data_IF_898203454887
#
_entry.id   IF_898203454887
#
_cell.length_a   1.000
_cell.length_b   1.000
_cell.length_c   1.000
_cell.angle_alpha   90.00
_cell.angle_beta   90.00
_cell.angle_gamma   90.00
#
_symmetry.space_group_name_H-M   'P 1'
#
loop_
_entity.id
_entity.type
_entity.pdbx_description
1 polymer ?
#
# COMPACT_ATOMS: atom_id res chain seq x y z
N UNK A 1 -11.23 -20.47 -0.12
CA UNK A 1 -11.14 -19.61 -0.21
C UNK A 1 -10.38 -18.65 -0.14
N UNK A 2 -9.90 -19.21 -0.75
CA UNK A 2 -9.53 -18.82 -0.44
C UNK A 2 -9.32 -17.85 0.26
N UNK A 3 -9.45 -17.82 0.03
CA UNK A 3 -8.99 -17.22 0.97
C UNK A 3 -9.68 -15.82 0.84
N UNK A 4 -10.57 -16.09 1.26
CA UNK A 4 -11.06 -15.34 1.01
C UNK A 4 -11.47 -14.59 1.73
N UNK A 5 -11.74 -14.74 2.27
CA UNK A 5 -11.56 -13.75 2.93
C UNK A 5 -12.04 -12.85 3.52
N UNK A 6 -11.44 -12.85 4.07
CA UNK A 6 -11.69 -12.62 4.78
C UNK A 6 -12.54 -11.80 5.18
N UNK A 7 -13.52 -11.13 4.93
CA UNK A 7 -13.39 -10.01 4.60
C UNK A 7 -14.56 -10.21 3.89
N UNK A 8 -14.98 -9.59 3.30
CA UNK A 8 -15.92 -9.68 2.27
C UNK A 8 -15.07 -10.65 1.75
N UNK A 9 -16.14 -11.85 1.67
CA UNK A 9 -15.25 -13.00 1.01
C UNK A 9 -14.94 -12.22 -0.62
N UNK A 10 -15.47 -11.78 -1.55
CA UNK A 10 -15.35 -11.08 -2.54
C UNK A 10 -13.75 -10.40 -2.44
N UNK A 11 -13.48 -9.67 -2.01
CA UNK A 11 -12.55 -8.67 -1.56
C UNK A 11 -11.31 -9.60 -1.30
N UNK A 12 -11.36 -10.20 -0.39
CA UNK A 12 -10.41 -11.29 0.14
C UNK A 12 -9.90 -11.88 -0.48
N UNK A 13 -10.75 -12.68 -1.34
CA UNK A 13 -10.56 -13.39 -2.80
C UNK A 13 -9.71 -12.31 -3.91
N UNK A 14 -10.15 -11.32 -4.32
CA UNK A 14 -9.57 -10.55 -4.97
C UNK A 14 -8.12 -10.15 -4.54
N UNK A 15 -7.69 -10.02 -3.18
CA UNK A 15 -6.68 -9.41 -3.08
C UNK A 15 -5.58 -10.31 -2.97
N UNK A 16 -6.02 -11.65 -3.02
CA UNK A 16 -5.02 -13.08 -2.70
C UNK A 16 -4.65 -12.93 -4.31
N UNK A 17 -5.95 -12.83 -5.33
CA UNK A 17 -5.48 -13.01 -6.74
C UNK A 17 -4.15 -11.61 -7.69
N UNK A 18 -4.56 -10.54 -7.02
CA UNK A 18 -3.79 -9.36 -7.24
C UNK A 18 -2.53 -9.84 -6.59
N UNK A 19 -2.36 -10.58 -5.15
CA UNK A 19 -0.93 -10.50 -5.05
C UNK A 19 -0.22 -11.27 -6.01
N UNK A 20 -0.78 -12.29 -6.59
CA UNK A 20 0.07 -12.93 -8.27
C UNK A 20 0.78 -12.04 -9.34
N UNK A 21 0.61 -10.80 -8.97
CA UNK A 21 0.67 -10.05 -9.82
C UNK A 21 1.11 -9.20 -9.66
N UNK A 22 2.54 -9.10 -9.10
CA UNK A 22 3.82 -8.07 -8.78
C UNK A 22 4.44 -7.21 -9.31
N UNK A 23 4.02 -5.74 -9.43
CA UNK A 23 5.27 -4.86 -10.56
C UNK A 23 6.72 -5.08 -9.94
N UNK A 24 7.57 -4.63 -10.63
CA UNK A 24 8.91 -4.45 -10.05
C UNK A 24 8.59 -4.02 -8.99
N UNK A 25 8.22 -2.81 -9.08
CA UNK A 25 8.04 -1.74 -7.82
C UNK A 25 7.64 -2.05 -6.51
N UNK A 26 6.28 -2.72 -7.16
CA UNK A 26 5.76 -3.47 -5.99
C UNK A 26 6.80 -4.39 -4.73
N UNK A 27 7.57 -5.34 -5.84
CA UNK A 27 8.11 -6.53 -5.20
C UNK A 27 9.51 -5.58 -4.74
N UNK A 28 9.84 -4.61 -4.89
CA UNK A 28 11.40 -3.98 -4.22
C UNK A 28 11.24 -3.05 -3.55
N UNK A 29 9.99 -2.43 -3.32
CA UNK A 29 9.58 -1.69 -2.27
C UNK A 29 9.10 -2.56 -1.06
N UNK A 30 8.30 -3.73 -1.35
CA UNK A 30 7.94 -4.92 -0.40
C UNK A 30 9.13 -5.59 0.40
N UNK A 31 10.31 -5.92 -0.20
CA UNK A 31 11.93 -6.53 0.30
C UNK A 31 12.12 -5.44 1.07
N UNK A 32 12.31 -4.14 1.38
CA UNK A 32 12.26 -3.20 2.01
C UNK A 32 11.26 -3.35 3.34
N UNK A 33 9.97 -3.33 2.90
CA UNK A 33 9.41 -3.30 4.34
C UNK A 33 9.10 -4.76 5.07
N UNK A 34 8.77 -5.52 4.05
CA UNK A 34 8.28 -7.21 5.10
C UNK A 34 9.10 -7.33 5.77
N UNK A 35 8.89 -7.93 6.86
CA UNK A 35 9.55 -8.45 8.09
C UNK A 35 10.27 -7.45 9.21
N UNK A 36 8.99 -6.04 9.15
CA UNK A 36 9.12 -5.23 9.84
C UNK A 36 10.59 -4.28 9.76
N UNK A 37 11.40 -4.52 8.59
CA UNK A 37 12.51 -3.79 8.52
C UNK A 37 12.30 -2.26 8.99
N UNK A 38 11.48 -1.61 8.35
CA UNK A 38 11.47 -0.18 8.69
C UNK A 38 11.04 0.25 9.60
N UNK A 39 11.86 0.87 10.69
CA UNK A 39 11.51 1.07 12.20
C UNK A 39 10.71 0.30 13.02
N UNK A 40 10.99 -1.46 12.60
CA UNK A 40 10.23 -2.31 13.50
C UNK A 40 8.44 -2.54 13.52
N UNK A 41 8.41 -1.68 11.79
CA UNK A 41 6.85 -1.68 11.74
C UNK A 41 6.42 -2.86 10.93
N UNK A 42 4.83 -3.18 11.07
CA UNK A 42 4.72 -3.98 10.37
C UNK A 42 3.91 -3.61 8.88
N UNK A 43 4.28 -3.97 8.03
CA UNK A 43 3.35 -3.40 7.01
C UNK A 43 2.55 -4.92 6.53
N UNK A 44 1.61 -4.69 5.21
CA UNK A 44 0.94 -5.74 4.59
C UNK A 44 0.67 -5.37 3.68
N UNK A 45 1.09 -6.34 2.64
CA UNK A 45 0.83 -5.77 0.93
C UNK A 45 -0.98 -6.23 0.62
N UNK A 46 -1.29 -5.63 -0.42
CA UNK A 46 -2.37 -5.98 -1.01
C UNK A 46 -3.56 -6.15 0.35
N UNK A 47 -4.05 -5.25 0.68
CA UNK A 47 -4.06 -5.13 2.26
C UNK A 47 -5.76 -4.35 2.00
N UNK A 48 -6.64 -4.84 2.16
CA UNK A 48 -7.97 -4.38 1.86
C UNK A 48 -8.35 -3.41 3.43
N UNK A 49 -8.62 -2.15 3.30
CA UNK A 49 -9.50 -1.15 3.86
C UNK A 49 -10.88 -0.98 3.61
N UNK A 50 -11.98 -1.49 4.12
CA UNK A 50 -13.24 -1.55 3.82
C UNK A 50 -13.03 -2.39 2.25
N UNK A 51 -13.94 -1.13 1.28
CA UNK A 51 -14.10 -1.77 -0.42
C UNK A 51 -12.57 -1.18 -0.78
N UNK A 52 -12.00 -0.81 -0.61
CA UNK A 52 -10.73 -0.61 -1.29
C UNK A 52 -9.46 -1.30 -0.97
N UNK A 53 -8.67 -1.81 -1.97
CA UNK A 53 -7.36 -2.72 -1.82
C UNK A 53 -5.85 -1.65 -1.78
N UNK A 54 -5.65 -1.94 -0.69
CA UNK A 54 -4.39 -0.58 -0.55
C UNK A 54 -2.82 -1.75 -1.32
N UNK A 55 -2.22 -1.12 -1.65
CA UNK A 55 -0.38 -1.65 -2.01
C UNK A 55 -0.09 -1.89 -0.53
N UNK A 56 0.14 -1.35 0.50
CA UNK A 56 0.83 -1.26 1.42
C UNK A 56 -0.07 -1.19 2.78
N UNK A 57 -0.09 -1.60 3.40
CA UNK A 57 -0.81 -1.25 5.03
C UNK A 57 -0.09 -1.45 5.60
N UNK A 58 0.06 -0.14 6.83
CA UNK A 58 -0.06 -0.42 8.28
C UNK A 58 -1.59 -0.20 9.15
N UNK A 59 -1.62 -1.39 9.44
CA UNK A 59 -2.86 -0.51 9.84
C UNK A 59 -3.02 -0.33 11.65
N UNK A 60 -1.55 -0.40 12.01
CA UNK A 60 -1.47 0.11 13.32
C UNK A 60 -0.65 1.14 13.21
N UNK A 61 0.07 1.84 12.46
CA UNK A 61 0.50 2.88 12.25
C UNK A 61 -0.77 3.92 11.56
N UNK A 62 -1.57 3.33 11.06
CA UNK A 62 -2.79 4.28 9.91
C UNK A 62 -1.85 4.33 8.74
N UNK A 63 -0.87 3.92 8.30
CA UNK A 63 -0.21 4.35 6.46
C UNK A 63 -0.79 3.16 5.66
N UNK A 64 -1.02 4.61 5.03
CA UNK A 64 -1.12 3.45 3.62
C UNK A 64 0.02 3.95 2.38
N UNK A 65 0.93 2.97 1.76
CA UNK A 65 1.43 3.30 0.66
C UNK A 65 1.30 2.64 -0.38
N UNK A 66 1.09 3.67 -1.49
CA UNK A 66 0.16 3.80 -2.77
C UNK A 66 1.32 3.50 -4.16
N UNK A 67 1.41 2.60 -4.65
CA UNK A 67 2.47 3.25 -5.92
C UNK A 67 1.89 2.93 -7.35
N UNK A 68 2.20 4.08 -8.35
CA UNK A 68 1.12 4.79 -9.38
C UNK A 68 1.83 4.46 -10.22
N UNK A 69 1.80 3.86 -11.77
CA UNK A 69 2.47 4.14 -12.51
C UNK A 69 2.37 5.48 -13.33
N UNK A 70 1.90 5.15 -15.06
CA UNK A 70 2.41 6.58 -15.64
C UNK A 70 0.82 7.14 -15.51
N UNK A 71 -0.20 6.81 -15.22
CA UNK A 71 -1.43 7.44 -14.79
C UNK A 71 -2.67 7.10 -14.18
N UNK A 72 -3.67 8.01 -13.86
CA UNK A 72 -4.12 7.71 -12.47
C UNK A 72 -5.71 7.68 -12.60
N UNK A 73 -6.33 7.64 -11.76
CA UNK A 73 -8.27 7.99 -12.26
C UNK A 73 -8.55 8.76 -11.62
N UNK A 74 -7.82 10.02 -11.44
CA UNK A 74 -8.19 11.28 -11.80
C UNK A 74 -9.33 11.52 -10.20
N UNK A 75 -10.70 11.60 -10.76
CA UNK A 75 -12.13 11.71 -9.53
C UNK A 75 -12.22 10.57 -8.96
N UNK A 76 -11.79 9.37 -9.39
CA UNK A 76 -11.84 8.06 -8.55
C UNK A 76 -10.94 7.87 -7.58
N UNK A 77 -9.53 8.24 -7.94
CA UNK A 77 -8.53 8.62 -6.85
C UNK A 77 -8.52 9.34 -6.13
N UNK A 78 -9.02 10.27 -6.15
CA UNK A 78 -9.51 11.88 -5.09
C UNK A 78 -10.18 10.94 -3.74
N UNK A 79 -11.64 10.55 -4.70
CA UNK A 79 -12.99 10.19 -3.88
C UNK A 79 -11.90 8.73 -3.25
N UNK A 80 -11.12 8.18 -3.38
CA UNK A 80 -10.84 6.64 -2.78
C UNK A 80 -9.74 7.22 -2.14
N UNK A 81 -8.85 8.31 -2.11
CA UNK A 81 -8.01 9.00 -0.62
C UNK A 81 -8.83 9.35 0.18
N UNK A 82 -9.73 10.16 -0.02
CA UNK A 82 -10.40 10.80 0.72
C UNK A 82 -11.22 10.02 1.78
N UNK A 83 -11.60 8.84 1.14
CA UNK A 83 -12.44 7.82 1.80
C UNK A 83 -11.12 7.28 3.32
N UNK A 84 -10.03 7.28 2.61
CA UNK A 84 -9.38 6.34 3.72
C UNK A 84 -8.98 7.42 4.05
N UNK A 85 -8.35 8.44 4.29
CA UNK A 85 -8.01 9.68 5.08
C UNK A 85 -9.22 10.02 6.14
N UNK A 86 -10.37 9.61 5.53
CA UNK A 86 -11.35 10.18 6.79
C UNK A 86 -11.56 9.07 7.55
N UNK A 87 -10.71 7.94 7.61
CA UNK A 87 -10.58 6.09 8.20
C UNK A 87 -9.33 6.33 9.26
N UNK A 88 -9.12 7.68 9.03
CA UNK A 88 -8.03 7.59 9.80
C UNK A 88 -6.18 7.71 9.56
N UNK A 89 -6.51 7.38 8.34
CA UNK A 89 -5.22 6.99 7.58
C UNK A 89 -4.01 8.02 6.73
N UNK A 90 -2.94 8.00 6.95
CA UNK A 90 -2.35 8.76 6.07
C UNK A 90 -1.75 7.76 4.89
N UNK A 91 -2.29 8.64 3.80
CA UNK A 91 -1.96 8.01 2.60
C UNK A 91 -0.66 9.15 1.87
N UNK A 92 0.31 7.46 1.12
CA UNK A 92 1.79 8.41 0.44
C UNK A 92 1.72 7.96 -0.87
N UNK A 93 1.75 8.38 -1.95
CA UNK A 93 2.09 7.85 -3.46
C UNK A 93 3.35 7.87 -3.53
N UNK A 94 3.91 7.28 -4.18
CA UNK A 94 4.94 7.11 -5.15
C UNK A 94 4.76 6.98 -6.69
N UNK A 95 5.61 7.19 -7.56
CA UNK A 95 5.47 6.92 -8.66
C UNK A 95 6.49 5.78 -8.90
N UNK A 96 6.09 4.44 -9.38
CA UNK A 96 6.90 3.08 -9.88
C UNK A 96 8.52 3.37 -9.99
N UNK A 97 8.67 4.84 -10.93
CA UNK A 97 9.88 5.18 -11.51
C UNK A 97 10.73 5.56 -10.21
N UNK A 98 10.16 5.92 -9.20
CA UNK A 98 11.02 6.70 -7.91
C UNK A 98 11.20 5.80 -7.02
N UNK A 99 10.53 4.36 -7.08
CA UNK A 99 10.66 3.35 -6.15
C UNK A 99 11.60 2.67 -7.04
N UNK A 100 11.92 1.72 -8.46
CA UNK A 100 13.02 1.85 -9.08
C UNK A 100 14.22 2.59 -8.91
N UNK A 101 14.43 3.86 -9.28
CA UNK A 101 15.56 4.65 -9.40
C UNK A 101 16.11 4.97 -8.33
N UNK A 102 15.08 5.38 -7.13
CA UNK A 102 15.86 6.30 -6.12
C UNK A 102 14.84 5.72 -4.90
N UNK A 103 15.02 4.27 -4.24
CA UNK A 103 14.48 3.34 -3.20
C UNK A 103 15.15 4.62 -1.93
N UNK A 104 15.77 4.56 -2.21
CA UNK A 104 16.20 5.52 -0.96
C UNK A 104 15.76 6.57 -0.47
N UNK A 105 15.61 7.08 -0.95
CA UNK A 105 14.82 8.55 -1.20
C UNK A 105 12.93 8.50 -0.48
N UNK A 106 12.87 7.13 -1.37
CA UNK A 106 11.22 6.68 -0.73
C UNK A 106 11.01 6.38 0.49
N UNK A 107 12.89 5.30 0.56
CA UNK A 107 12.64 4.71 2.26
C UNK A 107 12.49 5.93 3.21
N UNK A 108 12.96 7.09 2.89
CA UNK A 108 13.57 7.99 3.65
C UNK A 108 11.71 8.81 3.86
N UNK A 109 11.32 8.92 2.98
CA UNK A 109 10.38 9.51 2.70
C UNK A 109 9.01 8.67 4.27
N UNK A 110 8.93 7.49 3.80
CA UNK A 110 8.30 6.44 4.59
C UNK A 110 8.72 6.70 6.25
N UNK A 111 9.61 6.56 6.36
CA UNK A 111 10.71 6.71 7.91
C UNK A 111 9.57 7.77 8.47
N UNK A 112 9.95 9.19 7.81
CA UNK A 112 9.40 10.19 7.93
C UNK A 112 7.99 9.93 8.44
N UNK A 113 7.31 9.77 7.81
CA UNK A 113 5.76 9.60 7.67
C UNK A 113 5.68 8.68 8.70
N UNK A 114 6.35 7.76 8.94
CA UNK A 114 6.25 7.05 10.82
C UNK A 114 6.67 7.94 12.12
N UNK A 115 7.73 9.00 11.95
CA UNK A 115 7.79 9.79 13.31
C UNK A 115 6.34 10.02 13.60
N UNK A 116 6.37 10.38 15.22
CA UNK A 116 5.48 10.84 15.61
C UNK A 116 5.84 12.68 16.39
#
# INVERSE_FOLDING_TARGET
MPRQPRNTSGIKHRAGELRKISTPAEAKLWDCLRRNKINGVSFRRQHAVDKYITDFCSPREKLIIELDGSQHGGDMDAERTRFLMERGYKVIRFWNEDVIKDIENVLLVIRQALEK
#
